data_IF_985968866287
#
_entry.id   IF_985968866287
#
_cell.length_a   1.000
_cell.length_b   1.000
_cell.length_c   1.000
_cell.angle_alpha   90.00
_cell.angle_beta   90.00
_cell.angle_gamma   90.00
#
_symmetry.space_group_name_H-M   'P 1'
#
loop_
_entity.id
_entity.type
_entity.pdbx_description
1 polymer ?
#
# COMPACT_ATOMS: atom_id res chain seq x y z
N UNK A 1 7.02 34.44 6.57
CA UNK A 1 8.53 34.25 6.40
C UNK A 1 8.40 32.58 6.28
N UNK A 2 8.64 32.04 5.31
CA UNK A 2 8.46 30.36 5.47
C UNK A 2 9.47 29.92 5.86
N UNK A 3 9.50 28.94 6.91
CA UNK A 3 10.50 28.44 7.47
C UNK A 3 11.32 27.33 6.81
N UNK A 4 12.36 27.34 5.84
CA UNK A 4 12.86 26.61 5.40
C UNK A 4 13.59 25.31 5.74
N UNK A 5 12.99 24.17 5.77
CA UNK A 5 13.42 23.31 6.52
C UNK A 5 14.85 22.94 5.98
N UNK A 6 15.64 22.43 7.02
CA UNK A 6 16.96 21.70 6.67
C UNK A 6 17.00 20.75 5.93
N UNK A 7 17.62 20.12 5.03
CA UNK A 7 17.62 18.99 4.09
C UNK A 7 17.04 17.67 4.95
N UNK A 8 17.92 17.53 5.91
CA UNK A 8 17.27 16.49 7.07
C UNK A 8 16.02 16.43 7.18
N UNK A 9 15.39 17.72 7.77
CA UNK A 9 14.21 17.81 8.41
C UNK A 9 12.66 18.17 7.12
N UNK A 10 13.21 18.48 6.29
CA UNK A 10 12.56 18.37 4.71
C UNK A 10 12.32 16.49 4.47
N UNK A 11 13.36 15.88 4.56
CA UNK A 11 13.44 14.32 4.29
C UNK A 11 12.41 13.83 5.29
N UNK A 12 12.76 13.59 6.63
CA UNK A 12 12.15 13.39 7.23
C UNK A 12 10.59 13.41 7.40
N UNK A 13 10.01 14.95 6.96
CA UNK A 13 8.55 14.70 6.63
C UNK A 13 8.28 13.77 5.58
N UNK A 14 8.57 13.95 4.23
CA UNK A 14 8.76 13.15 3.18
C UNK A 14 8.11 12.27 3.42
N UNK A 15 9.42 11.30 4.08
CA UNK A 15 9.80 9.96 4.73
C UNK A 15 7.84 9.53 5.10
N UNK A 16 8.04 10.81 6.53
CA UNK A 16 6.77 10.56 7.76
C UNK A 16 5.47 9.99 6.59
N UNK A 17 5.22 10.85 6.63
CA UNK A 17 4.12 11.26 5.12
C UNK A 17 3.83 9.82 4.30
N UNK A 18 4.73 9.69 3.83
CA UNK A 18 5.15 8.38 2.97
C UNK A 18 4.52 7.02 3.95
N UNK A 19 5.42 7.04 5.13
CA UNK A 19 5.31 6.18 6.56
C UNK A 19 3.97 5.84 6.97
N UNK A 20 3.08 6.78 6.85
CA UNK A 20 1.72 7.26 7.55
C UNK A 20 1.24 6.42 6.08
N UNK A 21 1.07 6.66 4.97
CA UNK A 21 -0.10 6.09 3.80
C UNK A 21 0.48 4.41 3.38
N UNK A 22 1.47 4.12 4.25
CA UNK A 22 2.40 2.85 3.58
C UNK A 22 1.74 2.36 4.88
N UNK A 23 1.64 2.66 6.11
CA UNK A 23 0.97 1.85 7.43
C UNK A 23 -0.38 1.35 7.10
N UNK A 24 -1.28 1.49 6.15
CA UNK A 24 -2.92 1.61 6.11
C UNK A 24 -2.28 0.22 4.99
N UNK A 25 -1.52 0.02 4.17
CA UNK A 25 -1.28 -1.07 3.39
C UNK A 25 -0.93 -2.18 4.32
N UNK A 26 -0.29 -1.86 5.09
CA UNK A 26 0.25 -2.89 5.68
C UNK A 26 -0.53 -3.60 6.81
N UNK A 27 -1.29 -2.74 7.56
CA UNK A 27 -2.21 -2.89 8.40
C UNK A 27 -3.48 -3.44 7.37
N UNK A 28 -3.83 -3.54 6.47
CA UNK A 28 -4.92 -3.95 5.98
C UNK A 28 -4.11 -5.48 5.54
N UNK A 29 -2.82 -5.49 4.98
CA UNK A 29 -2.29 -7.21 4.40
C UNK A 29 -2.38 -7.86 5.86
N UNK A 30 -2.18 -7.26 7.35
CA UNK A 30 -1.87 -8.08 8.37
C UNK A 30 -3.07 -8.33 8.90
N UNK A 31 -4.51 -7.48 8.58
CA UNK A 31 -5.54 -7.24 9.54
C UNK A 31 -6.30 -8.75 8.55
N UNK A 32 -6.48 -8.75 7.29
CA UNK A 32 -6.93 -10.09 6.60
C UNK A 32 -7.01 -11.03 7.07
N UNK A 33 -5.82 -11.79 7.34
CA UNK A 33 -5.53 -13.16 7.60
C UNK A 33 -6.45 -13.44 9.35
N UNK A 34 -6.36 -12.26 10.07
CA UNK A 34 -7.24 -12.39 11.25
C UNK A 34 -8.58 -12.57 11.21
N UNK A 35 -9.09 -12.47 9.85
CA UNK A 35 -10.69 -11.71 9.89
C UNK A 35 -10.72 -13.08 9.23
N UNK A 36 -10.17 -14.71 8.63
CA UNK A 36 -10.11 -15.50 7.97
C UNK A 36 -11.20 -16.41 8.81
N UNK A 37 -11.22 -16.61 10.12
CA UNK A 37 -12.18 -17.42 10.71
C UNK A 37 -13.88 -16.88 10.43
N UNK A 38 -13.82 -15.52 10.70
CA UNK A 38 -15.16 -14.87 10.56
C UNK A 38 -15.96 -15.12 9.35
N UNK A 39 -15.21 -14.92 8.30
CA UNK A 39 -15.07 -15.02 7.11
C UNK A 39 -15.36 -16.48 6.50
N UNK A 40 -14.88 -17.28 6.98
CA UNK A 40 -15.46 -18.70 6.95
C UNK A 40 -16.87 -18.72 7.99
N UNK A 41 -16.61 -18.59 9.38
CA UNK A 41 -18.08 -18.61 9.93
C UNK A 41 -19.25 -18.15 9.00
N UNK A 42 -19.09 -16.35 8.49
CA UNK A 42 -20.55 -15.98 8.28
C UNK A 42 -20.36 -16.40 6.84
N UNK A 43 -19.43 -16.28 5.93
CA UNK A 43 -19.90 -16.77 4.39
C UNK A 43 -19.49 -17.81 4.04
N UNK A 44 -19.52 -18.89 4.93
CA UNK A 44 -18.95 -20.20 4.14
C UNK A 44 -17.53 -20.43 3.57
N UNK A 45 -16.54 -19.67 3.53
CA UNK A 45 -15.97 -19.68 2.48
C UNK A 45 -14.44 -20.90 2.92
N UNK A 46 -14.33 -21.04 2.24
CA UNK A 46 -13.05 -21.77 2.94
C UNK A 46 -11.62 -21.17 2.67
N UNK A 47 -10.98 -21.68 3.60
CA UNK A 47 -9.13 -21.52 3.96
C UNK A 47 -8.52 -21.29 2.25
N UNK A 48 -8.75 -22.42 1.76
CA UNK A 48 -8.62 -22.36 0.20
C UNK A 48 -8.79 -21.08 -0.99
N UNK A 49 -10.11 -20.96 -0.36
CA UNK A 49 -10.59 -19.58 -1.22
C UNK A 49 -10.04 -18.33 -0.76
N UNK A 50 -10.34 -18.12 0.24
CA UNK A 50 -9.60 -16.86 0.96
C UNK A 50 -7.98 -16.47 0.98
N UNK A 51 -7.07 -17.69 0.85
CA UNK A 51 -5.70 -17.74 0.43
C UNK A 51 -5.66 -17.92 -1.31
N UNK A 52 -6.63 -17.74 -2.08
CA UNK A 52 -6.50 -17.29 -3.45
C UNK A 52 -7.10 -16.03 -3.41
N UNK A 53 -7.77 -15.12 -2.40
CA UNK A 53 -7.79 -13.98 -2.53
C UNK A 53 -6.43 -13.27 -2.03
N UNK A 54 -5.95 -13.38 -0.82
CA UNK A 54 -4.88 -13.12 -0.94
C UNK A 54 -3.30 -13.04 -1.73
N UNK A 55 -3.43 -14.37 -2.71
CA UNK A 55 -2.68 -14.53 -3.53
C UNK A 55 -2.66 -13.70 -4.79
N UNK A 56 -3.97 -13.53 -5.06
CA UNK A 56 -4.22 -12.30 -6.34
C UNK A 56 -4.56 -11.06 -5.76
N UNK A 57 -4.48 -10.55 -4.51
CA UNK A 57 -3.93 -9.47 -3.78
C UNK A 57 -2.24 -9.10 -4.75
N UNK A 58 -1.69 -10.31 -3.88
CA UNK A 58 -0.20 -10.16 -4.04
C UNK A 58 0.82 -10.30 -4.92
N UNK A 59 -0.41 -11.12 -6.38
CA UNK A 59 0.39 -11.20 -7.87
C UNK A 59 0.20 -9.85 -8.55
N UNK A 60 -0.69 -9.24 -7.95
CA UNK A 60 -1.45 -7.73 -8.69
C UNK A 60 -0.13 -6.76 -8.05
N UNK A 61 -0.13 -6.78 -7.16
CA UNK A 61 0.64 -5.73 -6.14
C UNK A 61 2.19 -6.17 -6.97
N UNK A 62 2.64 -7.12 -6.97
CA UNK A 62 3.94 -7.86 -7.99
C UNK A 62 4.31 -7.00 -9.21
N UNK A 63 3.32 -7.47 -9.97
CA UNK A 63 3.04 -7.81 -11.12
C UNK A 63 3.00 -5.96 -11.46
N UNK A 64 2.51 -5.04 -10.38
CA UNK A 64 2.37 -3.16 -10.57
C UNK A 64 3.86 -2.47 -10.21
N UNK A 65 4.43 -3.51 -9.52
CA UNK A 65 5.60 -2.86 -8.99
C UNK A 65 6.47 -1.95 -9.86
N UNK A 66 6.90 -3.16 -10.98
CA UNK A 66 8.13 -2.56 -11.99
C UNK A 66 7.39 -1.56 -12.69
N UNK A 67 6.04 -1.34 -13.06
CA UNK A 67 5.35 -0.47 -14.17
C UNK A 67 5.46 1.08 -13.21
N UNK A 68 5.28 0.91 -12.08
CA UNK A 68 4.92 2.07 -10.93
C UNK A 68 6.01 2.43 -10.86
N UNK A 69 7.88 2.26 -10.87
CA UNK A 69 8.76 2.41 -10.87
C UNK A 69 8.88 3.24 -11.91
N UNK A 70 8.75 2.56 -13.26
CA UNK A 70 9.25 3.53 -14.39
C UNK A 70 7.91 4.64 -14.91
N UNK A 71 6.70 4.48 -14.42
CA UNK A 71 5.75 5.48 -13.90
C UNK A 71 6.43 6.70 -12.86
N UNK A 72 7.07 6.13 -12.00
CA UNK A 72 7.53 7.46 -11.01
C UNK A 72 8.63 7.91 -11.78
N UNK A 73 9.69 7.08 -12.36
CA UNK A 73 10.85 7.98 -12.88
C UNK A 73 10.57 8.78 -14.35
N UNK A 74 9.39 8.66 -14.93
CA UNK A 74 8.92 9.52 -16.08
C UNK A 74 7.94 10.38 -15.48
N UNK A 75 7.03 10.70 -14.42
CA UNK A 75 6.69 11.89 -14.58
C UNK A 75 6.33 11.91 -13.17
N UNK A 76 6.98 11.58 -12.10
CA UNK A 76 7.86 11.84 -10.69
C UNK A 76 6.38 11.13 -9.55
N UNK A 77 7.48 10.86 -7.95
CA UNK A 77 7.41 10.16 -7.46
C UNK A 77 5.74 10.72 -7.10
N UNK A 78 5.28 12.77 -7.08
CA UNK A 78 4.17 12.80 -6.53
C UNK A 78 2.47 12.53 -7.44
N UNK A 79 2.66 12.98 -8.69
CA UNK A 79 1.33 12.17 -9.35
C UNK A 79 0.91 10.68 -8.85
N UNK A 80 1.94 9.81 -9.18
CA UNK A 80 1.99 8.47 -9.04
C UNK A 80 1.42 8.01 -7.61
N UNK A 81 1.89 8.96 -6.80
CA UNK A 81 1.13 8.62 -5.26
C UNK A 81 -0.39 8.87 -4.90
N UNK A 82 -0.47 9.79 -5.61
CA UNK A 82 -1.72 10.73 -5.22
C UNK A 82 -2.32 9.59 -6.24
N UNK A 83 -2.39 9.22 -7.55
CA UNK A 83 -3.11 8.50 -8.40
C UNK A 83 -3.10 6.88 -7.78
N UNK A 84 -1.98 5.99 -6.95
CA UNK A 84 -1.93 5.40 -6.23
C UNK A 84 -3.06 5.38 -5.23
N UNK A 85 -2.73 6.06 -4.37
CA UNK A 85 -3.30 6.36 -3.11
C UNK A 85 -5.50 6.67 -3.18
N UNK A 86 -5.86 7.38 -4.89
CA UNK A 86 -7.19 7.50 -4.71
C UNK A 86 -7.71 7.33 -5.97
N UNK A 87 -7.34 5.61 -6.29
CA UNK A 87 -7.75 4.70 -7.49
C UNK A 87 -7.91 3.77 -6.19
#
# INVERSE_FOLDING_TARGET
MATTLSPAGRDARIIGIISVGHLFSHFYQLALPSMFPLMTADMGLSYSQLGIVAAAFYVASGLSQTPAGFLVDRIGARPVLFGGLGL
#
